data_IF_276485247250
#
_entry.id   IF_276485247250
#
_cell.length_a   1.000
_cell.length_b   1.000
_cell.length_c   1.000
_cell.angle_alpha   90.00
_cell.angle_beta   90.00
_cell.angle_gamma   90.00
#
_symmetry.space_group_name_H-M   'P 1'
#
loop_
_entity.id
_entity.type
_entity.pdbx_description
1 polymer ?
#
# COMPACT_ATOMS: atom_id res chain seq x y z
N UNK A 1 -18.79 -45.78 2.52
CA UNK A 1 -17.97 -44.16 1.74
C UNK A 1 -17.80 -42.98 2.94
N UNK A 2 -16.89 -43.01 3.20
CA UNK A 2 -16.49 -41.68 4.14
C UNK A 2 -16.37 -40.75 3.48
N UNK A 3 -17.53 -39.46 3.60
CA UNK A 3 -17.10 -38.26 2.55
C UNK A 3 -16.21 -37.42 4.07
N UNK A 4 -15.45 -37.19 2.84
CA UNK A 4 -14.94 -35.47 3.55
C UNK A 4 -15.47 -34.62 3.21
N UNK A 5 -16.06 -33.97 4.63
CA UNK A 5 -16.43 -32.71 4.84
C UNK A 5 -15.34 -31.91 4.43
N UNK A 6 -15.44 -31.58 3.17
CA UNK A 6 -14.36 -30.48 3.08
C UNK A 6 -14.72 -28.89 3.77
N UNK A 7 -14.35 -28.49 5.03
CA UNK A 7 -14.77 -27.22 5.20
C UNK A 7 -14.16 -26.27 4.67
N UNK A 8 -15.00 -25.64 4.16
CA UNK A 8 -15.23 -24.17 3.21
C UNK A 8 -14.67 -23.25 4.70
N UNK A 9 -13.51 -22.58 4.18
CA UNK A 9 -12.79 -21.51 4.84
C UNK A 9 -13.13 -20.63 3.94
N UNK A 10 -13.63 -19.23 5.03
CA UNK A 10 -14.02 -18.04 4.37
C UNK A 10 -13.02 -17.13 4.91
N UNK A 11 -12.09 -16.56 3.88
CA UNK A 11 -11.38 -15.62 4.12
C UNK A 11 -11.83 -14.15 4.33
N UNK A 12 -12.02 -13.12 4.98
CA UNK A 12 -11.89 -11.96 4.94
C UNK A 12 -10.73 -11.13 4.98
N UNK A 13 -9.99 -10.38 3.43
CA UNK A 13 -8.99 -9.53 3.84
C UNK A 13 -9.16 -8.01 3.94
N UNK A 14 -8.56 -6.88 4.70
CA UNK A 14 -8.52 -5.61 4.62
C UNK A 14 -7.18 -5.17 3.26
N UNK A 15 -7.06 -4.61 2.37
CA UNK A 15 -6.07 -4.26 1.36
C UNK A 15 -5.79 -2.99 1.63
N UNK A 16 -4.41 -2.91 2.39
CA UNK A 16 -3.93 -1.20 1.83
C UNK A 16 -3.45 -1.07 1.19
N UNK A 17 -3.36 0.31 0.53
CA UNK A 17 -2.03 0.41 -0.70
C UNK A 17 -0.78 1.29 0.07
N UNK A 18 0.48 0.74 -0.46
CA UNK A 18 1.81 0.58 -0.21
C UNK A 18 1.85 1.84 0.62
N UNK A 19 1.54 2.99 -0.03
CA UNK A 19 0.93 4.35 1.01
C UNK A 19 0.93 4.87 1.89
N UNK A 20 -0.74 4.01 2.36
CA UNK A 20 -1.70 4.39 3.23
C UNK A 20 -1.64 3.71 4.16
N UNK A 21 -1.02 2.36 4.66
CA UNK A 21 -1.08 1.34 5.97
C UNK A 21 -0.44 2.08 6.73
N UNK A 22 0.75 3.23 6.95
CA UNK A 22 1.52 3.36 7.83
C UNK A 22 0.55 4.92 8.61
N UNK A 23 -0.20 4.94 7.73
CA UNK A 23 -1.66 5.82 8.65
C UNK A 23 -2.09 5.58 9.63
N UNK A 24 -2.44 4.29 9.48
CA UNK A 24 -3.31 3.43 10.69
C UNK A 24 -2.34 2.77 11.36
N UNK A 25 -0.85 2.26 11.09
CA UNK A 25 -0.21 1.31 11.92
C UNK A 25 0.29 2.54 13.09
N UNK A 26 0.32 1.34 14.36
CA UNK A 26 0.70 1.55 15.68
C UNK A 26 1.95 2.39 15.83
N UNK A 27 2.59 1.65 14.71
CA UNK A 27 4.28 1.75 15.23
C UNK A 27 5.04 1.61 13.78
N UNK A 28 6.11 1.15 13.55
CA UNK A 28 7.11 1.21 12.17
C UNK A 28 7.04 0.38 11.38
N UNK A 29 6.61 0.25 10.29
CA UNK A 29 6.55 -0.63 9.40
C UNK A 29 7.86 -1.54 8.78
N UNK A 30 9.04 -1.03 8.82
CA UNK A 30 10.71 -1.12 8.40
C UNK A 30 10.37 -2.58 8.59
N UNK A 31 10.18 -3.58 9.37
CA UNK A 31 10.46 -4.93 9.70
C UNK A 31 9.36 -5.61 8.69
N UNK A 32 8.25 -5.08 8.12
CA UNK A 32 6.82 -5.92 7.44
C UNK A 32 7.23 -6.60 6.36
N UNK A 33 8.41 -5.82 5.22
CA UNK A 33 8.53 -5.67 3.91
C UNK A 33 8.95 -7.55 3.82
N UNK A 34 7.69 -8.31 2.98
CA UNK A 34 8.08 -9.64 2.40
C UNK A 34 8.22 -10.51 3.09
N UNK A 35 7.52 -9.92 4.52
CA UNK A 35 7.15 -11.37 5.72
C UNK A 35 5.63 -10.87 6.07
N UNK A 36 5.09 -11.89 7.06
CA UNK A 36 4.42 -11.88 7.62
C UNK A 36 4.08 -11.81 9.18
N UNK A 37 2.98 -10.98 9.08
CA UNK A 37 3.27 -10.72 11.17
C UNK A 37 1.74 -10.83 11.33
N UNK A 38 1.53 -10.97 12.86
CA UNK A 38 0.05 -10.58 13.12
C UNK A 38 0.19 -9.40 13.06
N UNK A 39 -1.34 -9.28 13.00
CA UNK A 39 -2.13 -8.10 12.79
C UNK A 39 -1.75 -7.20 14.10
N UNK A 40 -2.27 -7.95 14.86
CA UNK A 40 -2.11 -7.05 16.39
C UNK A 40 0.07 -6.50 17.10
N UNK A 41 0.18 -6.97 16.61
CA UNK A 41 1.63 -6.22 16.80
C UNK A 41 1.64 -5.21 15.68
N UNK A 42 1.10 -4.64 14.76
CA UNK A 42 1.21 -3.57 14.42
C UNK A 42 -0.18 -2.58 13.93
N UNK A 43 -1.23 -3.08 14.35
CA UNK A 43 -2.17 -2.61 14.39
C UNK A 43 -3.32 -3.02 15.27
N UNK A 44 -2.67 -2.86 16.22
CA UNK A 44 -3.33 -3.62 17.73
C UNK A 44 -4.72 -3.12 17.81
N UNK A 45 -4.66 -1.71 17.71
CA UNK A 45 -6.33 -1.27 18.22
C UNK A 45 -7.17 -1.75 16.63
N UNK A 46 -6.91 -1.79 15.50
CA UNK A 46 -7.86 -2.74 14.47
C UNK A 46 -8.06 -3.98 14.92
N UNK A 47 -7.26 -4.47 15.42
CA UNK A 47 -7.09 -6.08 15.85
C UNK A 47 -8.30 -5.85 16.76
N UNK A 48 -8.18 -4.90 18.05
CA UNK A 48 -8.98 -5.32 18.97
C UNK A 48 -10.14 -4.72 18.97
N UNK A 49 -10.79 -4.29 17.87
CA UNK A 49 -12.24 -3.77 17.39
C UNK A 49 -12.52 -4.57 16.34
N UNK A 50 -11.81 -4.96 15.03
CA UNK A 50 -12.19 -5.82 14.08
C UNK A 50 -12.26 -7.23 14.53
N UNK A 51 -11.42 -7.96 14.89
CA UNK A 51 -11.45 -9.49 14.83
C UNK A 51 -12.66 -9.70 16.11
N UNK A 52 -13.45 -9.51 16.95
CA UNK A 52 -14.52 -9.86 17.74
C UNK A 52 -15.83 -9.74 17.24
N UNK A 53 -16.04 -8.70 16.28
CA UNK A 53 -16.71 -8.40 15.05
C UNK A 53 -17.33 -9.03 14.27
N UNK A 54 -16.27 -9.13 13.25
CA UNK A 54 -16.10 -10.50 12.18
C UNK A 54 -16.46 -11.49 12.62
N UNK A 55 -15.96 -11.74 13.36
CA UNK A 55 -16.30 -13.63 13.90
C UNK A 55 -18.01 -13.55 14.29
N UNK A 56 -18.77 -12.49 14.30
CA UNK A 56 -20.16 -12.40 14.54
C UNK A 56 -20.96 -12.09 13.55
N UNK A 57 -20.42 -11.24 12.14
CA UNK A 57 -21.10 -10.85 11.29
C UNK A 57 -20.92 -12.15 9.88
N UNK A 58 -22.31 -12.61 9.29
CA UNK A 58 -22.26 -13.05 8.77
C UNK A 58 -22.39 -12.88 6.99
N UNK A 59 -22.33 -12.09 6.72
CA UNK A 59 -22.27 -11.47 5.22
C UNK A 59 -21.27 -10.64 5.00
N UNK A 60 -20.44 -10.99 3.71
CA UNK A 60 -19.19 -9.64 3.43
C UNK A 60 -20.07 -8.37 3.87
N UNK A 61 -20.89 -7.92 2.73
CA UNK A 61 -21.49 -6.48 3.25
C UNK A 61 -21.20 -6.38 4.54
N UNK A 62 -21.93 -6.98 5.55
CA UNK A 62 -21.74 -6.78 7.09
C UNK A 62 -20.19 -6.53 7.28
N UNK A 63 -19.84 -6.74 6.79
CA UNK A 63 -18.17 -7.10 7.37
C UNK A 63 -17.00 -5.73 7.31
N UNK A 64 -17.83 -5.83 5.48
CA UNK A 64 -17.07 -4.58 4.91
C UNK A 64 -17.64 -3.39 5.26
N UNK A 65 -18.70 -2.91 5.76
CA UNK A 65 -19.61 -2.02 5.72
C UNK A 65 -18.95 -1.65 7.60
N UNK A 66 -19.08 -2.86 8.07
CA UNK A 66 -18.42 -2.51 9.54
C UNK A 66 -16.53 -1.69 9.36
N UNK A 67 -15.96 -2.79 8.75
CA UNK A 67 -14.77 -2.75 8.74
C UNK A 67 -14.51 -0.74 8.22
N UNK A 68 -15.27 -0.32 7.12
CA UNK A 68 -15.06 1.21 6.31
C UNK A 68 -15.29 2.07 7.59
N UNK A 69 -16.60 1.85 8.08
CA UNK A 69 -16.91 2.30 9.44
C UNK A 69 -15.72 2.67 10.65
N UNK A 70 -15.15 1.69 11.10
CA UNK A 70 -14.18 1.66 11.76
C UNK A 70 -12.67 2.22 11.25
N UNK A 71 -12.27 2.09 9.93
CA UNK A 71 -11.50 2.93 9.69
C UNK A 71 -11.51 4.59 9.27
N UNK A 72 -12.96 4.90 8.97
CA UNK A 72 -13.55 6.21 8.95
C UNK A 72 -13.31 7.19 9.96
N UNK A 73 -13.86 6.37 11.33
CA UNK A 73 -13.30 6.77 12.44
C UNK A 73 -11.98 7.05 12.91
N UNK A 74 -11.31 6.36 12.54
CA UNK A 74 -9.80 6.69 13.05
C UNK A 74 -9.01 7.56 11.70
N UNK A 75 -9.43 8.17 11.03
CA UNK A 75 -9.22 8.96 10.03
C UNK A 75 -8.72 10.41 11.14
N UNK A 76 -9.64 10.98 11.60
CA UNK A 76 -8.96 12.16 12.22
C UNK A 76 -7.61 12.20 13.28
N UNK A 77 -7.50 10.96 13.44
CA UNK A 77 -6.08 10.08 14.37
C UNK A 77 -5.40 9.34 13.75
N UNK A 78 -5.10 9.71 12.11
CA UNK A 78 -4.26 8.56 11.74
C UNK A 78 -2.45 9.03 11.74
N UNK A 79 -1.52 8.18 11.82
CA UNK A 79 -0.29 8.78 12.19
C UNK A 79 -0.18 9.78 11.16
N UNK A 80 0.53 11.13 11.33
CA UNK A 80 0.56 11.49 9.48
C UNK A 80 1.92 11.83 10.16
N UNK A 81 2.84 12.22 8.67
CA UNK A 81 4.14 12.91 7.95
C UNK A 81 3.99 14.00 7.43
N UNK A 82 4.27 15.27 7.57
CA UNK A 82 4.10 16.32 6.28
C UNK A 82 5.07 15.78 5.16
N UNK A 83 6.60 15.55 5.07
CA UNK A 83 7.38 15.27 4.53
C UNK A 83 7.14 13.76 3.88
N UNK A 84 6.62 13.08 4.18
CA UNK A 84 6.08 11.96 3.67
C UNK A 84 4.82 11.99 3.27
N UNK A 85 3.57 12.71 3.43
CA UNK A 85 2.76 12.65 2.82
C UNK A 85 2.75 13.64 1.31
N UNK A 86 3.58 14.48 1.33
CA UNK A 86 3.61 15.50 0.45
C UNK A 86 4.75 14.61 -0.34
N UNK A 87 5.63 13.85 0.06
CA UNK A 87 6.27 13.13 -1.18
C UNK A 87 5.41 12.05 -1.14
N UNK A 88 4.81 11.61 -1.33
CA UNK A 88 3.57 10.01 -1.72
C UNK A 88 2.86 11.10 -2.43
N UNK A 89 2.60 12.37 -2.21
CA UNK A 89 1.88 12.95 -3.08
C UNK A 89 2.23 13.80 -4.92
N UNK A 90 3.40 13.69 -4.64
CA UNK A 90 4.53 14.20 -5.76
C UNK A 90 4.69 12.56 -6.27
N UNK A 91 4.89 11.80 -5.39
CA UNK A 91 5.11 10.38 -6.44
C UNK A 91 3.64 9.71 -7.45
N UNK A 92 2.54 10.10 -6.98
CA UNK A 92 1.30 10.45 -7.41
C UNK A 92 1.37 10.92 -8.76
N UNK A 93 0.85 12.14 -8.39
CA UNK A 93 0.45 12.95 -9.31
C UNK A 93 1.76 12.69 -10.57
N UNK A 94 3.08 12.38 -10.86
CA UNK A 94 4.01 12.40 -11.56
C UNK A 94 3.75 10.49 -11.92
N UNK A 95 3.00 10.25 -11.59
CA UNK A 95 3.19 8.88 -11.72
C UNK A 95 3.99 7.36 -11.67
N UNK A 96 4.60 8.07 -10.37
CA UNK A 96 5.94 7.57 -10.53
C UNK A 96 7.19 8.16 -11.05
N UNK A 97 7.18 9.40 -12.14
CA UNK A 97 8.17 9.23 -12.99
C UNK A 97 8.68 10.52 -12.47
N UNK A 98 9.74 10.43 -11.45
CA UNK A 98 10.19 11.97 -10.55
C UNK A 98 12.00 11.59 -10.15
N UNK A 99 12.56 12.34 -10.05
CA UNK A 99 13.97 12.32 -9.44
C UNK A 99 13.80 12.09 -7.90
N UNK A 100 13.81 11.46 -7.25
CA UNK A 100 13.90 11.29 -5.81
C UNK A 100 15.18 12.78 -5.41
N UNK A 101 16.16 12.60 -5.78
CA UNK A 101 16.82 13.70 -5.55
C UNK A 101 16.16 15.24 -4.88
N UNK A 102 15.49 15.78 -6.56
CA UNK A 102 14.96 16.70 -6.39
C UNK A 102 13.54 16.92 -5.49
N UNK A 103 13.15 15.87 -5.27
CA UNK A 103 11.51 15.91 -4.44
C UNK A 103 12.63 16.11 -2.94
N UNK A 104 13.95 15.53 -2.72
CA UNK A 104 14.24 15.51 -1.27
C UNK A 104 14.54 17.11 -1.33
N UNK A 105 15.30 17.48 -2.24
CA UNK A 105 15.53 19.28 -2.10
C UNK A 105 14.39 19.87 -2.02
N UNK A 106 13.15 19.63 -2.89
CA UNK A 106 11.85 20.09 -2.90
C UNK A 106 11.42 20.31 -1.30
N UNK A 107 11.37 19.30 -0.33
CA UNK A 107 10.93 18.83 0.91
C UNK A 107 11.91 19.36 2.19
N UNK A 108 13.13 20.14 1.64
CA UNK A 108 13.99 20.93 2.48
C UNK A 108 14.10 19.57 3.34
N UNK A 109 14.84 18.09 2.98
CA UNK A 109 15.81 17.25 3.82
C UNK A 109 16.71 16.68 2.91
N UNK A 110 17.68 16.11 3.12
CA UNK A 110 18.58 15.42 2.53
C UNK A 110 17.81 13.78 1.90
N UNK A 111 17.94 13.35 0.91
CA UNK A 111 17.93 12.09 0.50
C UNK A 111 17.81 10.74 1.47
N UNK A 112 18.90 10.68 2.21
CA UNK A 112 19.72 9.78 3.24
C UNK A 112 18.28 10.12 4.19
N UNK A 113 17.80 11.19 5.00
CA UNK A 113 17.09 11.32 5.72
C UNK A 113 15.55 11.17 5.12
N UNK A 114 14.99 11.71 3.43
CA UNK A 114 13.55 10.70 3.09
C UNK A 114 14.09 9.59 3.14
N UNK A 115 14.81 8.69 2.74
CA UNK A 115 14.54 7.58 2.53
C UNK A 115 14.49 6.71 4.28
N UNK A 116 15.27 7.42 5.07
CA UNK A 116 15.27 6.98 6.50
C UNK A 116 13.65 7.04 7.11
N UNK A 117 13.06 8.58 6.62
CA UNK A 117 11.27 8.26 7.05
C UNK A 117 10.89 7.45 6.23
N UNK A 118 10.83 7.09 4.95
CA UNK A 118 10.06 6.23 4.29
C UNK A 118 10.49 4.57 4.54
N UNK A 119 11.17 4.22 5.19
CA UNK A 119 11.53 2.51 5.86
C UNK A 119 10.95 3.07 6.97
N UNK A 120 11.02 3.68 7.91
CA UNK A 120 10.18 4.14 9.52
C UNK A 120 8.81 3.90 8.96
N UNK A 121 8.03 5.19 7.98
CA UNK A 121 6.98 4.72 7.70
C UNK A 121 6.15 4.19 6.93
N UNK A 122 6.45 4.11 5.73
CA UNK A 122 6.07 2.87 4.75
C UNK A 122 6.62 1.64 4.40
N UNK A 123 7.78 1.54 5.45
CA UNK A 123 8.86 0.05 5.03
C UNK A 123 9.30 -0.47 3.76
N UNK A 124 9.71 0.68 3.05
CA UNK A 124 10.10 0.87 1.62
C UNK A 124 10.46 1.91 1.23
N UNK A 125 11.59 2.02 0.36
CA UNK A 125 12.02 3.63 -0.03
C UNK A 125 11.45 4.43 -0.47
N UNK A 126 12.12 5.41 -1.08
CA UNK A 126 10.75 5.91 -2.46
C UNK A 126 11.05 5.83 -3.45
N UNK A 127 11.84 5.32 -3.83
CA UNK A 127 12.70 4.75 -5.24
C UNK A 127 11.47 3.74 -5.49
N UNK A 128 11.85 2.93 -4.54
CA UNK A 128 10.60 1.29 -4.64
C UNK A 128 9.57 1.62 -4.77
N UNK A 129 8.71 2.56 -4.14
CA UNK A 129 7.38 3.17 -4.34
C UNK A 129 7.23 3.95 -5.08
N UNK A 130 7.84 5.03 -5.71
CA UNK A 130 8.04 5.18 -7.55
C UNK A 130 7.44 3.98 -8.29
N UNK A 131 8.50 2.85 -8.05
CA UNK A 131 8.24 1.93 -9.42
C UNK A 131 7.34 1.26 -9.33
N UNK A 132 6.51 1.01 -7.85
CA UNK A 132 5.11 0.16 -7.53
C UNK A 132 4.02 1.08 -8.09
N UNK A 133 3.99 2.47 -8.26
CA UNK A 133 3.02 3.56 -8.85
C UNK A 133 3.34 2.95 -10.10
N UNK A 134 4.34 3.18 -10.81
CA UNK A 134 4.76 3.51 -11.68
C UNK A 134 3.69 1.82 -12.86
N UNK A 135 4.54 1.14 -12.04
CA UNK A 135 3.55 -0.42 -12.73
C UNK A 135 2.36 -0.47 -12.55
N UNK A 136 1.41 0.04 -11.07
CA UNK A 136 0.44 0.00 -11.44
C UNK A 136 -0.37 1.02 -12.48
N UNK A 137 0.00 2.29 -12.61
CA UNK A 137 -0.22 3.25 -13.85
C UNK A 137 -0.09 2.19 -15.29
N UNK A 138 1.22 1.61 -15.37
CA UNK A 138 1.20 0.96 -16.69
C UNK A 138 0.20 -0.19 -16.65
N UNK A 139 -0.27 -1.10 -15.85
CA UNK A 139 -0.82 -2.41 -15.57
C UNK A 139 -2.66 -2.18 -15.79
N UNK A 140 -2.63 -0.49 -15.41
CA UNK A 140 -3.95 0.03 -15.52
C UNK A 140 -4.20 0.78 -17.14
N UNK A 141 -3.33 0.98 -17.58
CA UNK A 141 -3.15 1.51 -18.87
C UNK A 141 -3.05 0.46 -19.96
N UNK A 142 -2.40 -0.94 -20.08
CA UNK A 142 -2.77 -2.03 -20.56
C UNK A 142 -4.17 -2.47 -20.36
N UNK A 143 -4.96 -2.72 -19.00
CA UNK A 143 -6.10 -2.95 -19.35
C UNK A 143 -7.30 -2.07 -20.15
N UNK A 144 -6.89 -0.75 -20.25
CA UNK A 144 -8.24 -0.11 -20.55
C UNK A 144 -8.04 0.25 -21.90
N UNK A 145 -6.51 -0.38 -23.08
CA UNK A 145 -6.41 -0.11 -24.44
C UNK A 145 -6.71 -0.97 -24.86
N UNK A 146 -7.53 -1.22 -26.00
CA UNK A 146 -7.18 -2.58 -26.76
C UNK A 146 -6.24 -2.67 -27.95
N UNK A 147 -5.82 -1.67 -27.97
CA UNK A 147 -4.91 -1.76 -28.79
C UNK A 147 -3.41 -1.62 -28.36
N UNK A 148 -2.89 -2.33 -27.43
CA UNK A 148 -1.74 -2.51 -26.67
C UNK A 148 -0.84 -2.60 -27.49
N UNK A 149 0.62 -1.89 -27.57
CA UNK A 149 1.79 -1.39 -28.22
C UNK A 149 2.62 -1.52 -27.36
N UNK A 150 3.67 -2.55 -26.85
CA UNK A 150 4.84 -2.40 -26.33
C UNK A 150 5.94 -2.04 -26.60
N UNK A 151 5.95 -1.45 -27.88
CA UNK A 151 6.79 -0.53 -27.79
C UNK A 151 6.73 1.04 -27.49
N UNK A 152 5.14 1.43 -27.62
CA UNK A 152 4.95 2.78 -26.84
C UNK A 152 4.75 2.76 -25.85
N UNK A 153 4.87 1.61 -25.15
CA UNK A 153 5.18 1.78 -23.52
C UNK A 153 6.59 1.82 -23.35
N UNK A 154 7.23 1.20 -23.82
CA UNK A 154 8.83 1.73 -23.29
C UNK A 154 9.08 3.11 -23.61
N UNK A 155 8.93 3.56 -24.66
CA UNK A 155 8.70 5.56 -24.44
C UNK A 155 8.27 5.85 -23.64
N UNK A 156 7.05 5.64 -23.15
CA UNK A 156 6.25 5.88 -22.04
C UNK A 156 6.50 6.04 -20.73
N UNK A 157 6.93 4.88 -20.36
CA UNK A 157 7.15 4.38 -18.48
C UNK A 157 8.92 3.92 -19.03
N UNK A 158 9.81 4.15 -19.97
CA UNK A 158 11.27 4.37 -19.74
C UNK A 158 11.25 2.26 -19.11
N UNK A 159 12.58 2.70 -18.67
CA UNK A 159 13.58 1.17 -18.54
C UNK A 159 12.47 -0.23 -17.62
N UNK A 160 11.72 -0.16 -17.39
CA UNK A 160 10.15 -0.91 -16.98
C UNK A 160 10.75 -2.07 -17.27
N UNK A 161 10.48 -2.49 -18.74
CA UNK A 161 10.84 -3.62 -18.87
C UNK A 161 12.01 -4.75 -19.01
N UNK A 162 13.39 -4.13 -18.61
CA UNK A 162 14.46 -4.62 -18.58
C UNK A 162 14.82 -5.96 -17.29
N UNK A 163 13.59 -5.79 -16.68
CA UNK A 163 13.53 -6.24 -15.19
C UNK A 163 12.77 -7.95 -15.53
N UNK A 164 12.41 -8.58 -16.43
CA UNK A 164 11.61 -9.62 -17.28
C UNK A 164 12.73 -10.82 -17.39
N UNK A 165 13.58 -10.86 -17.27
CA UNK A 165 14.76 -12.35 -17.48
C UNK A 165 15.12 -12.90 -16.35
#
# INVERSE_FOLDING_TARGET
>A
SSGTMGHMVSTFAIRFYAWSAYAFADDSLQSTMNGYFDVGSRFEWLDKIIRPKLLKLRTLQEKASFTEQVLLKKLPNVRENAVINDTIQNILIQKGSLDIAKLAKESFVSTRQLERLFHEYVGITPKKLSNLIRYQFLWRDILCEPDFDVLSMVHKFGEILVWYQ
#
